data_IF_076303132554
#
_entry.id   IF_076303132554
#
_cell.length_a   1.000
_cell.length_b   1.000
_cell.length_c   1.000
_cell.angle_alpha   90.00
_cell.angle_beta   90.00
_cell.angle_gamma   90.00
#
_symmetry.space_group_name_H-M   'P 1'
#
loop_
_entity.id
_entity.type
_entity.pdbx_description
1 polymer ?
#
# COMPACT_ATOMS: atom_id res chain seq x y z
N UNK A 1 42.82 1.40 13.45
CA UNK A 1 41.94 1.41 11.99
C UNK A 1 40.40 1.38 12.20
N UNK A 2 40.15 2.67 11.88
CA UNK A 2 38.55 2.99 12.35
C UNK A 2 37.77 2.42 11.07
N UNK A 3 36.53 1.66 12.05
CA UNK A 3 35.77 1.14 11.56
C UNK A 3 34.96 1.97 10.59
N UNK A 4 34.64 2.19 9.35
CA UNK A 4 34.05 3.33 8.53
C UNK A 4 32.51 2.33 8.96
N UNK A 5 31.80 2.38 9.69
CA UNK A 5 30.34 2.27 9.46
C UNK A 5 29.57 2.49 8.47
N UNK A 6 29.15 2.16 7.45
CA UNK A 6 28.23 2.58 6.08
C UNK A 6 26.91 2.46 6.28
N UNK A 7 26.20 3.74 6.95
CA UNK A 7 25.18 3.89 7.10
C UNK A 7 23.96 2.91 5.98
N UNK A 8 22.71 2.48 6.42
CA UNK A 8 21.77 1.78 5.75
C UNK A 8 21.40 2.77 3.91
N UNK A 9 21.27 4.04 4.48
CA UNK A 9 21.12 4.89 3.61
C UNK A 9 22.16 5.03 2.85
N UNK A 10 23.71 5.11 2.77
CA UNK A 10 24.30 4.89 1.83
C UNK A 10 24.75 3.67 1.01
N UNK A 11 24.30 2.95 1.29
CA UNK A 11 23.93 1.84 1.36
C UNK A 11 23.05 1.52 0.06
N UNK A 12 22.02 2.13 -0.03
CA UNK A 12 20.76 1.89 -0.41
C UNK A 12 21.19 3.32 -1.62
N UNK A 13 21.58 3.94 -1.48
CA UNK A 13 22.26 5.33 -2.10
C UNK A 13 23.16 4.13 -3.26
N UNK A 14 24.19 3.85 -3.03
CA UNK A 14 25.46 3.69 -3.76
C UNK A 14 24.31 2.00 -4.59
N UNK A 15 23.66 1.06 -3.84
CA UNK A 15 22.93 0.02 -4.66
C UNK A 15 22.06 0.20 -6.04
N UNK A 16 20.67 1.71 -5.33
CA UNK A 16 19.51 1.90 -6.22
C UNK A 16 19.77 3.07 -6.85
N UNK A 17 20.36 4.22 -6.05
CA UNK A 17 19.98 5.64 -6.45
C UNK A 17 21.42 6.06 -7.06
N UNK A 18 22.56 5.77 -7.26
CA UNK A 18 23.83 6.17 -7.47
C UNK A 18 24.07 6.34 -9.12
N UNK A 19 23.34 4.60 -10.10
CA UNK A 19 23.53 4.62 -11.41
C UNK A 19 21.95 5.23 -12.09
N UNK A 20 21.75 6.37 -13.11
CA UNK A 20 20.67 6.76 -13.62
C UNK A 20 19.62 5.46 -14.06
N UNK A 21 20.68 4.14 -14.28
CA UNK A 21 19.42 3.26 -15.26
C UNK A 21 18.81 2.08 -13.66
N UNK A 22 19.94 2.14 -12.61
CA UNK A 22 19.37 1.68 -11.84
C UNK A 22 18.48 2.12 -10.94
N UNK A 23 18.49 3.48 -10.96
CA UNK A 23 17.19 4.74 -10.15
C UNK A 23 16.03 4.55 -10.89
N UNK A 24 16.25 4.48 -12.29
CA UNK A 24 14.97 4.57 -13.10
C UNK A 24 14.30 3.41 -12.93
N UNK A 25 15.12 1.66 -12.71
CA UNK A 25 14.51 0.80 -12.37
C UNK A 25 14.02 0.29 -11.12
N UNK A 26 14.70 1.19 -10.06
CA UNK A 26 14.02 1.36 -8.87
C UNK A 26 12.75 1.85 -8.74
N UNK A 27 12.41 2.74 -9.65
CA UNK A 27 11.43 3.66 -9.43
C UNK A 27 10.14 2.94 -10.17
N UNK A 28 10.60 2.33 -11.43
CA UNK A 28 9.39 1.47 -12.11
C UNK A 28 9.09 0.46 -11.63
N UNK A 29 9.39 -0.40 -10.61
CA UNK A 29 9.28 -1.49 -9.70
C UNK A 29 8.79 -0.55 -8.45
N UNK A 30 9.34 0.18 -8.03
CA UNK A 30 9.13 0.89 -6.79
C UNK A 30 7.38 0.97 -6.55
N UNK A 31 7.11 1.82 -8.43
CA UNK A 31 5.68 2.65 -8.06
C UNK A 31 4.69 1.13 -8.56
N UNK A 32 5.25 -0.06 -9.16
CA UNK A 32 3.87 -0.89 -9.26
C UNK A 32 3.68 -1.73 -8.22
N UNK A 33 4.68 -1.75 -6.78
CA UNK A 33 4.48 -2.38 -5.96
C UNK A 33 3.74 -1.23 -4.71
N UNK A 34 4.28 0.03 -4.75
CA UNK A 34 3.37 1.10 -4.13
C UNK A 34 2.19 1.32 -4.38
N UNK A 35 1.64 1.63 -6.15
CA UNK A 35 0.14 1.45 -6.40
C UNK A 35 -0.57 0.05 -5.73
N UNK A 36 -0.10 -1.44 -6.17
CA UNK A 36 -0.85 -2.09 -5.07
C UNK A 36 -1.46 -1.95 -3.55
N UNK A 37 0.30 -1.69 -2.97
CA UNK A 37 -0.14 -1.52 -2.01
C UNK A 37 -1.04 -0.07 -1.24
N UNK A 38 -0.78 1.20 -2.29
CA UNK A 38 -1.74 2.02 -1.85
C UNK A 38 -3.25 1.87 -1.88
N UNK A 39 -3.71 1.34 -3.29
CA UNK A 39 -4.95 1.14 -2.99
C UNK A 39 -5.26 0.25 -2.19
N UNK A 40 -5.21 -0.78 -2.02
CA UNK A 40 -5.70 -1.72 -0.86
C UNK A 40 -5.94 -0.94 0.24
N UNK A 41 -4.22 -0.39 0.62
CA UNK A 41 -4.30 0.37 2.40
C UNK A 41 -5.62 1.86 2.05
N UNK A 42 -5.61 2.51 1.31
CA UNK A 42 -6.75 3.88 1.43
C UNK A 42 -8.04 3.10 0.79
N UNK A 43 -8.03 1.94 0.25
CA UNK A 43 -9.69 1.55 0.36
C UNK A 43 -9.76 1.06 1.79
N UNK A 44 -9.24 0.10 2.23
CA UNK A 44 -9.27 -0.16 3.50
C UNK A 44 -9.34 1.27 4.60
N UNK A 45 -8.68 2.08 4.57
CA UNK A 45 -9.15 3.37 5.48
C UNK A 45 -10.35 3.78 5.06
N UNK A 46 -10.29 3.82 4.30
CA UNK A 46 -12.02 4.46 3.66
C UNK A 46 -12.92 3.49 4.28
N UNK A 47 -13.15 2.80 3.90
CA UNK A 47 -13.52 1.72 4.13
C UNK A 47 -14.19 1.47 5.99
N UNK A 48 -13.72 1.58 6.91
CA UNK A 48 -13.27 2.05 7.53
C UNK A 48 -13.52 3.22 8.21
N UNK A 49 -13.57 4.73 7.89
CA UNK A 49 -13.96 5.71 7.83
C UNK A 49 -15.58 5.52 7.78
N UNK A 50 -15.82 4.84 6.67
CA UNK A 50 -17.34 4.76 6.35
C UNK A 50 -18.02 3.84 6.38
N UNK A 51 -17.95 2.71 7.67
CA UNK A 51 -18.53 1.67 7.71
C UNK A 51 -19.67 2.04 7.89
N UNK A 52 -20.84 1.11 7.77
CA UNK A 52 -22.21 0.82 7.75
C UNK A 52 -22.89 2.38 6.84
N UNK A 53 -22.14 3.39 6.30
CA UNK A 53 -22.54 4.36 5.37
C UNK A 53 -22.80 4.01 3.87
N UNK A 54 -21.72 2.89 3.13
CA UNK A 54 -21.34 2.63 2.04
C UNK A 54 -22.44 1.43 1.68
N UNK A 55 -22.86 1.84 0.55
CA UNK A 55 -23.79 0.85 -0.47
C UNK A 55 -23.50 -0.64 -0.20
N UNK A 56 -22.00 -1.23 -0.24
CA UNK A 56 -21.99 -2.82 0.04
C UNK A 56 -22.47 -3.07 1.76
N UNK A 57 -22.29 -2.26 2.79
CA UNK A 57 -22.66 -2.35 4.06
C UNK A 57 -24.19 -2.11 3.81
N UNK A 58 -24.82 -1.43 3.26
CA UNK A 58 -26.17 -1.26 3.09
C UNK A 58 -26.66 -2.37 2.70
N UNK A 59 -26.86 -2.67 1.24
CA UNK A 59 -26.51 -3.80 0.74
C UNK A 59 -26.92 -5.07 1.47
N UNK A 60 -25.29 -5.67 2.16
CA UNK A 60 -25.33 -6.63 3.27
C UNK A 60 -26.29 -6.98 4.43
N UNK A 61 -26.60 -5.45 5.01
CA UNK A 61 -27.40 -5.72 5.90
C UNK A 61 -29.28 -5.42 5.28
N UNK A 62 -29.18 -5.67 4.06
CA UNK A 62 -31.18 -5.57 3.68
C UNK A 62 -30.78 -7.15 3.35
N UNK A 63 -30.20 -7.51 3.12
CA UNK A 63 -29.89 -9.01 2.41
C UNK A 63 -30.19 -10.41 3.97
N UNK A 64 -29.20 -9.65 5.00
CA UNK A 64 -29.19 -9.96 6.43
C UNK A 64 -30.89 -10.16 6.84
N UNK A 65 -31.63 -8.87 6.51
CA UNK A 65 -32.54 -9.22 7.03
C UNK A 65 -33.75 -9.90 6.44
N UNK A 66 -33.91 -9.78 4.71
CA UNK A 66 -34.62 -10.32 4.14
C UNK A 66 -34.82 -12.35 4.58
N UNK A 67 -33.34 -12.60 5.03
CA UNK A 67 -33.15 -13.88 5.23
C UNK A 67 -33.44 -14.15 6.52
N UNK A 68 -33.90 -13.27 7.95
CA UNK A 68 -34.36 -13.33 8.90
C UNK A 68 -35.73 -13.53 8.90
N UNK A 69 -36.56 -12.65 8.28
CA UNK A 69 -37.43 -12.96 7.65
C UNK A 69 -38.49 -13.86 6.91
N UNK A 70 -37.47 -14.90 6.63
CA UNK A 70 -37.85 -16.60 6.17
C UNK A 70 -37.53 -17.14 6.85
#
# INVERSE_FOLDING_TARGET
MGVNTVSIATKIYQTLFRRTSTFALTIVVGTLFFERAFDEGTGYIFDRINAGKQYKDLKKQLELRAAKEE
#
